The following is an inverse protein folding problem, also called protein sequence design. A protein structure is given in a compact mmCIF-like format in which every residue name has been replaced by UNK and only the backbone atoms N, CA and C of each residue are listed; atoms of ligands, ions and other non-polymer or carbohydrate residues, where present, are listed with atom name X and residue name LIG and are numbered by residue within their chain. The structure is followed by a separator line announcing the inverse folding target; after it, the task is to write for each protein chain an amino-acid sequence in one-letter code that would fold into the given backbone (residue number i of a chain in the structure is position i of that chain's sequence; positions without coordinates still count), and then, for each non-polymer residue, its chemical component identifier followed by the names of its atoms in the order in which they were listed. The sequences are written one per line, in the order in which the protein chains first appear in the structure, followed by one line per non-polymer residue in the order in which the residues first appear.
data_IF_384345995745
#
_entry.id   IF_384345995745
#
_cell.length_a   1.000
_cell.length_b   1.000
_cell.length_c   1.000
_cell.angle_alpha   90.00
_cell.angle_beta   90.00
_cell.angle_gamma   90.00
#
_symmetry.space_group_name_H-M   'P 1'
#
loop_
_entity.id
_entity.type
_entity.pdbx_description
1 polymer ?
#
# COMPACT_ATOMS: atom_id res chain seq x y z
N UNK A 1 20.67 -9.50 26.79
CA UNK A 1 20.80 -9.90 25.28
C UNK A 1 19.57 -10.37 24.77
N UNK A 2 18.54 -9.42 24.06
CA UNK A 2 17.66 -9.97 23.58
C UNK A 2 17.80 -10.12 21.83
N UNK A 3 17.41 -11.21 21.69
CA UNK A 3 16.97 -11.96 21.01
C UNK A 3 16.04 -11.12 19.78
N UNK A 4 16.20 -10.33 19.03
CA UNK A 4 15.13 -9.38 18.24
C UNK A 4 14.65 -10.44 17.62
N UNK A 5 13.12 -10.82 18.04
CA UNK A 5 12.24 -11.59 17.19
C UNK A 5 12.17 -10.82 15.46
N UNK A 6 12.82 -11.12 14.74
CA UNK A 6 13.37 -10.36 13.61
C UNK A 6 12.08 -11.85 12.90
N UNK A 7 10.63 -10.78 12.40
CA UNK A 7 10.12 -11.65 11.63
C UNK A 7 10.85 -11.54 10.54
N UNK A 8 10.53 -12.20 8.96
CA UNK A 8 10.61 -12.45 7.88
C UNK A 8 10.38 -11.38 7.02
N UNK A 9 11.24 -10.81 6.37
CA UNK A 9 10.37 -9.96 5.97
C UNK A 9 9.47 -9.87 4.59
N UNK A 10 8.06 -9.55 4.35
CA UNK A 10 7.67 -9.95 3.25
C UNK A 10 8.44 -9.57 2.07
N UNK A 11 9.74 -8.98 1.72
CA UNK A 11 11.03 -9.16 0.68
C UNK A 11 11.20 -10.26 0.63
N UNK A 12 11.51 -10.93 1.80
CA UNK A 12 12.65 -12.55 2.09
C UNK A 12 11.74 -13.59 1.54
N UNK A 13 10.00 -13.47 1.70
CA UNK A 13 9.26 -14.53 1.62
C UNK A 13 9.03 -14.36 -0.16
N UNK A 14 8.76 -13.32 -0.47
CA UNK A 14 8.50 -12.89 -1.71
C UNK A 14 9.63 -13.18 -2.92
N UNK A 15 11.17 -13.00 -2.26
CA UNK A 15 11.87 -13.63 -3.07
C UNK A 15 12.06 -15.09 -3.09
N UNK A 16 11.69 -15.62 -2.18
CA UNK A 16 11.73 -17.35 -2.31
C UNK A 16 10.65 -17.54 -3.26
N UNK A 17 9.44 -17.44 -3.06
CA UNK A 17 8.17 -17.41 -4.27
C UNK A 17 8.53 -17.11 -5.73
N UNK A 18 9.52 -16.40 -5.66
CA UNK A 18 9.70 -15.47 -7.15
C UNK A 18 10.68 -15.95 -7.60
N UNK A 19 11.38 -16.98 -7.30
CA UNK A 19 12.46 -17.63 -7.82
C UNK A 19 11.87 -18.55 -8.43
N UNK A 20 10.99 -19.42 -7.70
CA UNK A 20 10.29 -20.55 -8.41
C UNK A 20 9.57 -20.58 -9.61
N UNK A 21 8.80 -19.56 -9.73
CA UNK A 21 7.82 -18.66 -10.53
C UNK A 21 8.30 -18.96 -12.36
N UNK A 22 10.17 -18.53 -11.98
CA UNK A 22 11.06 -18.97 -13.46
C UNK A 22 11.49 -20.02 -13.92
N UNK A 23 11.48 -21.08 -13.02
CA UNK A 23 11.59 -22.40 -13.38
C UNK A 23 9.98 -23.00 -13.73
N UNK A 24 9.22 -22.63 -13.59
CA UNK A 24 7.66 -23.17 -14.12
C UNK A 24 7.52 -22.91 -15.17
N UNK A 25 7.76 -21.31 -15.54
CA UNK A 25 7.21 -20.90 -17.23
C UNK A 25 7.82 -22.27 -18.23
N UNK A 26 9.00 -22.46 -18.04
CA UNK A 26 9.98 -23.72 -18.05
C UNK A 26 9.03 -25.00 -18.32
N UNK A 27 7.87 -25.06 -17.42
CA UNK A 27 6.84 -26.35 -17.00
C UNK A 27 5.65 -26.44 -17.16
N UNK A 28 4.91 -25.72 -17.64
CA UNK A 28 3.84 -25.96 -18.11
C UNK A 28 3.81 -26.78 -19.50
N UNK A 29 4.03 -28.54 -18.91
CA UNK A 29 2.92 -29.28 -18.39
C UNK A 29 1.65 -28.72 -19.51
N UNK A 30 2.02 -29.21 -21.27
CA UNK A 30 1.03 -30.39 -21.64
C UNK A 30 0.77 -31.25 -21.07
N UNK A 31 -0.48 -31.14 -20.07
CA UNK A 31 -1.66 -31.88 -19.51
C UNK A 31 -2.71 -32.04 -20.24
N UNK A 32 -2.72 -32.73 -21.06
CA UNK A 32 -3.91 -33.25 -22.52
C UNK A 32 -5.21 -33.48 -21.57
N UNK A 33 -6.26 -32.63 -21.79
CA UNK A 33 -7.44 -33.34 -22.97
C UNK A 33 -8.50 -34.14 -21.95
N UNK A 34 -8.40 -34.00 -20.85
CA UNK A 34 -9.13 -34.90 -19.77
C UNK A 34 -9.66 -34.05 -18.55
N UNK A 35 -10.83 -33.92 -18.78
CA UNK A 35 -11.81 -33.33 -18.21
C UNK A 35 -11.82 -33.79 -16.70
N UNK A 36 -11.50 -34.28 -15.72
CA UNK A 36 -11.52 -35.00 -14.55
C UNK A 36 -12.34 -33.98 -13.79
N UNK A 37 -13.88 -34.40 -13.17
CA UNK A 37 -14.19 -33.47 -12.08
C UNK A 37 -13.67 -33.61 -10.87
N UNK A 38 -12.65 -33.40 -10.30
CA UNK A 38 -12.49 -33.51 -8.69
C UNK A 38 -12.70 -32.57 -7.66
N UNK A 39 -12.89 -32.28 -6.92
CA UNK A 39 -13.44 -31.49 -5.93
C UNK A 39 -12.07 -30.15 -5.48
N UNK A 40 -12.14 -29.77 -6.39
CA UNK A 40 -10.99 -28.32 -6.24
C UNK A 40 -11.73 -27.56 -5.10
N UNK A 41 -11.15 -26.82 -4.40
CA UNK A 41 -11.09 -25.38 -3.93
C UNK A 41 -11.14 -24.42 -4.71
N UNK A 42 -10.57 -24.44 -5.78
CA UNK A 42 -10.72 -23.28 -6.82
C UNK A 42 -10.32 -24.13 -8.41
N UNK A 43 -10.35 -25.08 -9.00
CA UNK A 43 -9.80 -25.82 -10.14
C UNK A 43 -8.73 -24.68 -10.41
N UNK A 44 -7.91 -24.02 -9.79
CA UNK A 44 -6.93 -23.18 -10.47
C UNK A 44 -5.48 -23.87 -9.41
N UNK A 45 -4.32 -23.98 -10.15
CA UNK A 45 -3.16 -24.03 -9.30
C UNK A 45 -3.10 -23.07 -7.89
N UNK A 46 -2.71 -23.58 -7.05
CA UNK A 46 -1.95 -22.07 -5.89
C UNK A 46 -1.16 -22.78 -5.36
N UNK A 47 -0.27 -21.77 -4.75
CA UNK A 47 1.20 -21.96 -4.61
C UNK A 47 1.33 -21.56 -3.03
N UNK A 48 1.57 -22.23 -2.45
CA UNK A 48 2.30 -21.78 -0.76
C UNK A 48 3.40 -22.12 -0.49
N UNK A 49 4.31 -21.20 0.18
CA UNK A 49 5.55 -21.08 0.71
C UNK A 49 5.63 -20.71 1.67
N UNK A 50 6.00 -21.45 3.11
CA UNK A 50 6.25 -22.22 4.62
C UNK A 50 7.32 -21.33 4.68
N UNK A 51 7.79 -20.44 5.56
CA UNK A 51 9.18 -20.16 5.95
C UNK A 51 9.20 -20.09 7.37
N UNK A 52 10.40 -21.60 7.57
CA UNK A 52 10.91 -21.86 9.15
C UNK A 52 11.91 -21.34 9.62
N UNK A 53 12.10 -20.53 10.54
CA UNK A 53 13.12 -19.85 11.60
C UNK A 53 14.30 -21.34 11.90
N UNK A 54 15.37 -21.36 11.98
CA UNK A 54 16.31 -22.68 12.65
C UNK A 54 17.08 -21.59 13.78
N UNK A 55 17.91 -22.40 14.14
CA UNK A 55 18.58 -22.40 15.92
C UNK A 55 18.93 -21.33 15.69
N UNK A 56 19.80 -21.59 14.65
CA UNK A 56 20.85 -20.52 14.19
C UNK A 56 20.56 -19.02 13.43
N UNK A 57 19.19 -18.61 13.39
CA UNK A 57 18.27 -17.42 12.71
C UNK A 57 18.28 -17.28 11.44
N UNK A 58 18.31 -18.77 10.72
CA UNK A 58 19.05 -18.73 9.11
C UNK A 58 16.95 -19.18 8.71
N UNK A 59 16.85 -18.35 7.67
CA UNK A 59 15.33 -18.52 7.45
C UNK A 59 15.12 -19.38 6.06
N UNK A 60 14.67 -21.05 6.54
CA UNK A 60 14.70 -21.72 5.33
C UNK A 60 13.45 -21.88 4.76
N UNK A 61 12.81 -21.95 3.55
CA UNK A 61 11.26 -21.99 2.62
C UNK A 61 11.07 -23.01 2.25
N UNK A 62 9.65 -23.76 2.58
CA UNK A 62 9.12 -24.89 2.11
C UNK A 62 8.10 -24.68 0.77
N UNK A 63 7.54 -25.34 0.25
CA UNK A 63 6.94 -25.16 -0.62
C UNK A 63 5.86 -26.53 -0.47
N UNK A 64 4.60 -25.52 -0.88
CA UNK A 64 3.14 -26.51 -1.70
C UNK A 64 2.62 -26.49 -2.89
N UNK A 65 1.80 -27.10 -2.80
CA UNK A 65 0.82 -27.15 -4.09
C UNK A 65 -0.50 -27.50 -3.72
N UNK A 66 -1.34 -27.16 -4.25
CA UNK A 66 -2.70 -28.26 -4.32
C UNK A 66 -2.39 -29.40 -5.07
N UNK A 67 -2.96 -30.58 -4.10
CA UNK A 67 -2.41 -31.56 -5.00
C UNK A 67 -3.72 -32.85 -4.06
N UNK A 68 -4.23 -33.60 -5.39
CA UNK A 68 -4.81 -34.61 -5.34
C UNK A 68 -4.58 -35.79 -4.95
N UNK A 69 -4.65 -36.42 -3.97
CA UNK A 69 -4.22 -37.57 -3.99
C UNK A 69 -5.32 -38.50 -4.14
N UNK A 70 -5.17 -39.95 -4.50
CA UNK A 70 -6.37 -40.76 -5.06
C UNK A 70 -7.06 -41.59 -4.08
N UNK A 71 -7.24 -41.12 -3.07
CA UNK A 71 -7.54 -41.36 -1.46
C UNK A 71 -9.09 -40.85 -1.29
N UNK A 72 -9.64 -41.67 -0.34
CA UNK A 72 -11.13 -40.47 0.28
C UNK A 72 -11.09 -39.84 1.13
N UNK A 73 -9.45 -39.84 1.66
CA UNK A 73 -9.11 -38.56 2.35
C UNK A 73 -9.20 -36.74 1.63
N UNK A 74 -9.03 -37.51 -0.01
CA UNK A 74 -9.76 -35.98 -0.31
C UNK A 74 -8.20 -34.76 -0.74
N UNK A 75 -8.65 -33.98 -1.12
CA UNK A 75 -7.80 -32.98 -1.32
C UNK A 75 -6.59 -32.21 -0.38
N UNK A 76 -5.44 -32.02 -0.99
CA UNK A 76 -4.42 -31.45 0.26
C UNK A 76 -4.71 -29.48 -0.39
N UNK A 77 -4.57 -28.46 0.03
CA UNK A 77 -4.40 -27.90 0.01
C UNK A 77 -2.71 -27.05 0.20
N UNK A 78 -2.40 -26.07 -0.88
CA UNK A 78 -0.80 -25.23 -1.17
C UNK A 78 -0.44 -25.36 0.53
N UNK A 79 -0.92 -24.68 1.12
CA UNK A 79 -0.52 -24.45 2.53
C UNK A 79 -0.03 -25.27 3.58
N UNK A 80 -1.51 -26.27 3.47
CA UNK A 80 -1.25 -27.91 4.08
C UNK A 80 -0.19 -28.48 3.74
N UNK A 81 0.27 -28.67 2.24
CA UNK A 81 1.28 -29.12 1.57
C UNK A 81 2.64 -28.54 2.09
N UNK A 82 2.91 -27.36 2.03
CA UNK A 82 3.80 -27.01 2.24
C UNK A 82 4.54 -26.71 3.99
N UNK A 83 3.35 -26.60 4.76
CA UNK A 83 3.12 -27.15 6.08
C UNK A 83 3.71 -28.55 6.69
N UNK A 84 2.85 -29.80 5.84
CA UNK A 84 3.24 -31.37 5.97
C UNK A 84 5.02 -31.60 5.32
N UNK A 85 5.39 -30.44 4.55
CA UNK A 85 6.98 -30.38 4.13
C UNK A 85 8.08 -30.17 4.20
N UNK A 86 7.62 -28.74 5.68
CA UNK A 86 8.42 -28.10 6.35
C UNK A 86 8.32 -29.36 7.80
N UNK A 87 7.56 -29.62 8.30
CA UNK A 87 7.68 -30.74 9.53
C UNK A 87 8.30 -32.08 9.35
N UNK A 88 8.90 -31.81 7.72
CA UNK A 88 9.98 -33.02 7.56
C UNK A 88 11.07 -33.07 7.88
N UNK A 89 11.73 -31.65 8.26
CA UNK A 89 12.29 -30.79 8.58
C UNK A 89 13.08 -30.23 9.28
N UNK A 90 11.62 -29.43 9.69
CA UNK A 90 11.01 -28.91 11.26
C UNK A 90 10.52 -29.47 12.10
N UNK A 91 10.65 -29.73 13.22
CA UNK A 91 9.53 -30.31 14.40
C UNK A 91 8.84 -29.84 15.41
N UNK A 92 9.50 -28.30 15.66
CA UNK A 92 8.68 -27.64 16.21
C UNK A 92 7.62 -26.63 15.39
N UNK A 93 6.27 -26.32 16.16
CA UNK A 93 5.20 -25.11 15.37
C UNK A 93 5.90 -24.01 15.97
N UNK A 94 6.57 -23.68 17.03
CA UNK A 94 7.23 -22.03 17.10
C UNK A 94 8.44 -21.97 16.12
N UNK A 95 8.81 -23.13 14.96
CA UNK A 95 9.86 -22.50 13.84
C UNK A 95 8.88 -22.04 12.62
N UNK A 96 7.60 -22.09 12.74
CA UNK A 96 7.02 -21.87 11.82
C UNK A 96 6.61 -20.11 11.43
N UNK A 97 7.35 -19.26 10.62
CA UNK A 97 7.12 -17.95 11.47
C UNK A 97 5.79 -17.11 10.08
N UNK A 98 6.04 -17.69 8.78
CA UNK A 98 4.99 -16.93 7.84
C UNK A 98 4.66 -18.05 6.77
N UNK A 99 3.45 -18.14 6.19
CA UNK A 99 2.57 -18.48 5.09
C UNK A 99 2.80 -17.58 4.16
N UNK A 100 2.67 -17.89 2.81
CA UNK A 100 2.40 -16.87 1.48
C UNK A 100 2.08 -18.04 0.28
N UNK A 101 0.69 -17.12 0.07
CA UNK A 101 0.15 -17.66 -0.55
C UNK A 101 -0.02 -16.81 -1.60
N UNK A 102 0.06 -17.55 -3.00
CA UNK A 102 0.42 -17.05 -4.37
C UNK A 102 -0.91 -17.40 -5.51
N UNK A 103 -1.34 -16.43 -5.93
CA UNK A 103 -1.77 -17.20 -7.73
C UNK A 103 -0.98 -17.06 -8.91
N UNK A 104 -0.76 -18.10 -9.59
CA UNK A 104 -0.12 -18.27 -10.80
C UNK A 104 -0.46 -17.09 -11.92
N UNK A 105 -1.70 -16.85 -11.77
CA UNK A 105 -2.39 -15.56 -12.64
C UNK A 105 -1.80 -14.32 -12.16
N UNK A 106 -1.14 -14.17 -11.18
CA UNK A 106 -0.19 -12.84 -10.92
C UNK A 106 -1.89 -11.87 -10.29
N UNK A 107 -2.75 -12.43 -9.81
CA UNK A 107 -3.86 -11.76 -8.97
C UNK A 107 -3.92 -11.93 -7.46
N UNK A 108 -4.02 -10.55 -7.01
CA UNK A 108 -4.58 -11.21 -5.39
C UNK A 108 -6.00 -11.60 -5.50
N UNK A 109 -5.65 -13.25 -4.76
CA UNK A 109 -6.63 -13.96 -4.38
C UNK A 109 -6.51 -14.54 -3.10
N UNK A 110 -7.52 -13.93 -2.32
CA UNK A 110 -8.40 -13.68 -1.13
C UNK A 110 -8.82 -15.32 -0.93
N UNK A 111 -7.95 -16.90 -1.54
CA UNK A 111 -8.50 -17.87 -1.08
C UNK A 111 -7.93 -18.00 0.39
N UNK A 112 -7.97 -17.27 1.15
CA UNK A 112 -7.79 -17.98 2.79
C UNK A 112 -8.08 -19.07 3.08
N UNK A 113 -7.04 -20.02 4.39
CA UNK A 113 -6.89 -21.18 4.28
C UNK A 113 -8.36 -21.55 4.82
N UNK A 114 -8.72 -22.65 4.27
CA UNK A 114 -10.04 -23.61 4.34
C UNK A 114 -10.20 -23.87 5.58
N UNK A 115 -11.20 -24.45 6.11
CA UNK A 115 -11.92 -24.42 7.71
C UNK A 115 -10.70 -25.89 8.11
N UNK A 116 -10.34 -26.36 7.12
CA UNK A 116 -9.48 -27.24 7.67
C UNK A 116 -8.09 -27.18 7.87
N UNK A 117 -7.26 -26.02 6.67
CA UNK A 117 -5.82 -25.36 7.24
C UNK A 117 -6.21 -24.70 8.01
N UNK A 118 -7.11 -23.97 8.70
CA UNK A 118 -7.70 -23.08 9.85
C UNK A 118 -7.70 -23.32 11.24
N UNK A 119 -8.07 -24.98 11.24
CA UNK A 119 -7.47 -25.94 12.32
C UNK A 119 -6.39 -26.41 12.57
N UNK A 120 -5.41 -26.29 11.65
CA UNK A 120 -3.99 -26.93 11.57
C UNK A 120 -3.29 -25.22 11.60
N UNK A 121 -3.71 -24.14 11.34
CA UNK A 121 -3.23 -23.02 12.13
C UNK A 121 -3.54 -22.56 13.45
N UNK A 122 -4.96 -22.80 13.83
CA UNK A 122 -5.28 -22.75 15.67
C UNK A 122 -4.56 -23.62 16.45
N UNK A 123 -3.62 -24.71 15.95
CA UNK A 123 -2.88 -25.71 16.76
C UNK A 123 -1.22 -24.77 16.93
N UNK A 124 -0.93 -24.08 15.71
CA UNK A 124 0.75 -24.02 15.38
C UNK A 124 0.20 -22.32 16.32
N UNK A 125 -0.84 -21.45 16.53
CA UNK A 125 -0.74 -20.02 16.95
C UNK A 125 -0.34 -20.49 18.24
N UNK A 126 -1.15 -21.00 19.41
CA UNK A 126 -0.28 -20.72 20.84
C UNK A 126 1.05 -21.24 21.01
N UNK A 127 1.95 -21.70 19.79
CA UNK A 127 3.47 -21.82 19.92
C UNK A 127 3.93 -20.94 19.02
N UNK A 128 3.38 -20.51 18.11
CA UNK A 128 3.72 -19.48 16.82
C UNK A 128 2.64 -17.93 17.21
N UNK A 129 2.91 -17.26 18.04
CA UNK A 129 1.74 -15.87 17.89
C UNK A 129 1.93 -15.24 16.92
N UNK A 130 2.73 -15.43 16.60
CA UNK A 130 3.08 -13.68 15.34
C UNK A 130 3.14 -14.66 13.98
N UNK A 131 2.57 -15.74 14.07
CA UNK A 131 2.54 -16.63 12.39
C UNK A 131 1.66 -15.78 11.23
N UNK A 132 2.22 -15.48 10.58
CA UNK A 132 1.15 -14.67 9.19
C UNK A 132 1.10 -15.07 8.13
N UNK A 133 0.08 -15.11 7.89
CA UNK A 133 -0.43 -15.45 6.79
C UNK A 133 -0.99 -14.56 5.27
N UNK A 134 0.00 -14.83 4.58
CA UNK A 134 0.16 -14.00 3.63
C UNK A 134 -0.39 -14.30 2.00
N UNK A 135 -1.50 -13.31 1.70
CA UNK A 135 -2.27 -14.03 -0.13
C UNK A 135 -0.89 -12.49 -0.79
N UNK A 136 -0.07 -13.18 -1.78
CA UNK A 136 0.61 -12.25 -2.52
C UNK A 136 0.20 -12.13 -4.20
N UNK A 137 -0.33 -10.57 -4.47
CA UNK A 137 -0.19 -10.94 -5.65
C UNK A 137 0.19 -11.21 -7.31
N UNK A 138 1.38 -11.14 -7.10
CA UNK A 138 2.38 -11.12 -7.65
C UNK A 138 3.98 -11.77 -6.99
N UNK A 139 4.76 -12.56 -8.14
CA UNK A 139 6.19 -12.14 -7.78
C UNK A 139 7.26 -11.30 -6.91
N UNK A 140 6.72 -9.95 -7.86
CA UNK A 140 6.99 -9.09 -7.37
C UNK A 140 6.54 -8.29 -6.32
N UNK A 141 5.80 -8.79 -5.68
CA UNK A 141 5.09 -8.45 -4.51
C UNK A 141 4.99 -7.19 -3.86
N UNK A 142 4.66 -6.51 -4.85
CA UNK A 142 3.94 -4.77 -5.01
C UNK A 142 2.65 -4.38 -4.24
N UNK A 143 2.15 -6.20 -4.32
CA UNK A 143 0.64 -5.74 -3.33
C UNK A 143 0.29 -7.36 -3.00
N UNK A 144 0.01 -6.86 -1.57
CA UNK A 144 -0.35 -7.93 -1.02
C UNK A 144 -1.32 -7.83 0.32
N UNK A 145 -2.04 -9.41 0.78
CA UNK A 145 -2.90 -9.10 2.00
C UNK A 145 -2.51 -9.85 3.16
N UNK A 146 -2.14 -9.33 4.57
CA UNK A 146 -1.83 -10.01 5.27
C UNK A 146 -3.04 -10.40 6.36
N UNK A 147 -3.21 -11.21 6.78
CA UNK A 147 -3.97 -11.61 8.28
C UNK A 147 -2.40 -12.20 9.59
N UNK A 148 -2.62 -11.75 10.38
CA UNK A 148 -2.27 -12.07 11.79
C UNK A 148 -3.48 -12.49 12.55
N UNK A 149 -3.48 -13.50 13.49
CA UNK A 149 -4.82 -13.76 13.77
C UNK A 149 -5.94 -14.24 13.29
N UNK A 150 -6.03 -14.55 11.94
CA UNK A 150 -7.78 -14.19 11.17
C UNK A 150 -7.79 -12.74 11.28
N UNK A 151 -7.10 -12.05 11.93
CA UNK A 151 -7.26 -10.25 11.28
C UNK A 151 -6.66 -9.91 10.16
N UNK A 152 -7.35 -8.94 9.57
CA UNK A 152 -6.61 -8.46 8.34
C UNK A 152 -5.44 -7.33 9.04
N UNK A 153 -4.82 -7.68 8.23
CA UNK A 153 -3.47 -6.12 8.85
C UNK A 153 -2.99 -5.12 7.51
N UNK A 154 -2.87 -4.26 7.90
CA UNK A 154 -2.14 -3.42 6.92
C UNK A 154 -0.61 -4.30 6.21
N UNK A 155 -0.47 -3.80 5.20
CA UNK A 155 0.70 -4.19 4.55
C UNK A 155 1.63 -3.49 5.57
N UNK A 156 2.60 -4.77 6.47
CA UNK A 156 3.99 -4.72 6.74
C UNK A 156 4.76 -3.25 5.81
N UNK A 157 5.05 -2.20 6.37
CA UNK A 157 5.91 -1.14 5.78
C UNK A 157 7.05 -1.81 5.36
N UNK A 158 7.62 -1.94 3.97
CA UNK A 158 8.80 -2.42 3.62
C UNK A 158 10.05 -1.99 4.98
N UNK A 159 10.53 -2.50 5.27
CA UNK A 159 11.69 -2.53 6.36
C UNK A 159 13.05 -2.10 5.01
N UNK A 160 12.87 -0.76 4.96
CA UNK A 160 13.71 -0.38 4.16
C UNK A 160 14.99 -0.39 5.19
N UNK A 161 16.46 -0.49 4.59
CA UNK A 161 17.36 -0.37 5.28
C UNK A 161 17.82 0.79 6.34
N UNK A 162 17.95 0.99 7.35
CA UNK A 162 17.88 2.11 7.82
C UNK A 162 18.85 2.88 7.15
N UNK A 163 18.20 3.98 6.44
CA UNK A 163 18.84 4.98 5.97
C UNK A 163 19.85 5.27 6.76
N UNK A 164 21.29 5.90 6.70
CA UNK A 164 21.93 6.43 7.84
C UNK A 164 21.74 8.15 8.23
N UNK A 165 20.80 8.60 7.36
CA UNK A 165 20.33 9.92 8.07
C UNK A 165 18.79 9.73 8.64
N UNK A 166 18.90 8.88 9.82
CA UNK A 166 17.56 9.19 11.05
C UNK A 166 17.31 10.78 11.12
N UNK A 167 16.51 11.09 10.80
CA UNK A 167 15.77 12.10 10.67
C UNK A 167 14.19 11.23 11.27
N UNK A 168 13.10 11.41 12.06
CA UNK A 168 11.94 10.49 12.36
C UNK A 168 11.08 10.23 11.42
N UNK A 169 11.11 9.11 10.72
CA UNK A 169 10.13 8.45 10.00
C UNK A 169 8.70 8.97 10.57
N UNK A 170 8.60 10.45 9.56
CA UNK A 170 6.68 10.12 9.68
C UNK A 170 6.07 8.85 9.77
N UNK A 171 5.24 9.02 10.59
CA UNK A 171 4.18 7.86 11.19
C UNK A 171 2.68 8.01 10.07
N UNK A 172 3.51 8.51 8.75
CA UNK A 172 2.05 8.35 7.19
C UNK A 172 0.54 7.72 7.47
N UNK A 173 0.52 6.77 8.10
CA UNK A 173 -0.41 5.91 8.75
C UNK A 173 -1.15 6.86 9.69
N UNK A 174 -0.84 7.72 10.31
CA UNK A 174 -1.41 8.23 11.73
C UNK A 174 -2.00 9.27 11.24
N UNK A 175 -1.32 10.20 10.21
CA UNK A 175 -1.54 11.53 9.62
C UNK A 175 -3.00 11.51 8.43
N UNK A 176 -3.18 9.83 8.52
CA UNK A 176 -4.47 10.01 7.12
C UNK A 176 -5.60 9.79 8.02
N UNK A 177 -7.24 10.37 7.89
CA UNK A 177 -8.12 10.06 7.94
C UNK A 177 -9.00 9.51 6.69
N UNK A 178 -10.01 8.72 6.43
CA UNK A 178 -11.01 8.87 5.00
C UNK A 178 -12.20 10.30 5.22
N UNK A 179 -12.01 10.26 4.16
CA UNK A 179 -13.38 10.92 3.72
C UNK A 179 -14.49 10.24 4.46
N UNK A 180 -15.56 11.20 4.41
CA UNK A 180 -16.97 10.97 4.60
C UNK A 180 -17.80 9.73 3.75
N UNK A 181 -17.96 8.80 4.09
CA UNK A 181 -18.86 7.73 3.12
C UNK A 181 -17.36 6.56 2.49
N UNK A 182 -16.62 6.73 2.40
CA UNK A 182 -15.68 6.07 2.14
C UNK A 182 -14.98 5.16 3.18
N UNK A 183 -14.78 3.71 3.04
CA UNK A 183 -14.53 2.75 3.71
C UNK A 183 -13.43 1.74 3.33
N UNK A 184 -12.82 2.33 1.89
CA UNK A 184 -11.30 1.43 1.34
C UNK A 184 -10.20 2.50 1.96
N UNK A 185 -9.43 1.78 2.48
CA UNK A 185 -8.20 2.89 2.81
C UNK A 185 -6.92 2.48 1.73
N UNK A 186 -5.94 3.63 1.54
CA UNK A 186 -5.03 3.93 0.62
C UNK A 186 -4.39 2.59 0.01
N UNK A 187 -3.97 1.80 1.09
CA UNK A 187 -3.33 0.64 1.01
C UNK A 187 -3.98 -0.59 0.40
N UNK A 188 -5.41 -0.01 0.14
CA UNK A 188 -6.17 -1.30 -0.14
C UNK A 188 -6.21 -1.03 -1.63
N UNK A 189 -6.35 0.36 -2.43
CA UNK A 189 -6.64 0.93 -3.59
C UNK A 189 -5.72 0.22 -4.38
N UNK A 190 -5.82 -0.06 -5.34
CA UNK A 190 -4.95 -0.69 -6.89
C UNK A 190 -4.14 0.64 -7.11
N UNK A 191 -4.97 1.84 -7.35
CA UNK A 191 -4.41 2.59 -7.90
C UNK A 191 -4.36 4.38 -7.31
N UNK A 192 -3.83 3.83 -6.18
CA UNK A 192 -3.59 5.09 -5.59
C UNK A 192 -3.22 6.49 -6.18
N UNK A 193 -3.69 7.77 -6.27
CA UNK A 193 -3.32 9.12 -6.79
C UNK A 193 -3.39 10.14 -5.95
N UNK A 194 -2.46 10.96 -5.67
CA UNK A 194 -1.79 11.70 -4.77
C UNK A 194 -1.88 13.19 -5.17
N UNK A 195 -2.68 14.45 -4.60
CA UNK A 195 -2.81 15.20 -5.00
C UNK A 195 -2.30 16.02 -3.52
N UNK A 196 -1.65 17.53 -3.72
CA UNK A 196 -1.65 18.23 -2.22
C UNK A 196 -1.99 19.58 -2.50
N UNK A 197 -2.25 20.57 -1.53
CA UNK A 197 -2.23 21.80 -1.51
C UNK A 197 -2.26 22.61 -0.13
N UNK A 198 -2.65 23.92 -0.11
CA UNK A 198 -3.20 24.57 1.04
C UNK A 198 -4.75 24.65 1.20
N UNK A 199 -5.55 24.49 -0.16
CA UNK A 199 -7.13 24.37 -0.04
C UNK A 199 -7.66 25.57 0.62
N UNK A 200 -7.07 26.69 0.33
CA UNK A 200 -7.56 28.17 0.97
C UNK A 200 -8.63 28.15 -0.21
N UNK A 201 -10.06 28.73 0.38
CA UNK A 201 -11.35 29.13 0.23
C UNK A 201 -11.60 28.06 -0.96
N UNK A 202 -11.75 26.89 -0.82
CA UNK A 202 -12.33 26.04 -1.59
C UNK A 202 -12.84 26.23 -2.85
N UNK A 203 -11.94 26.84 -3.97
CA UNK A 203 -13.13 27.40 -5.30
C UNK A 203 -13.02 26.37 -6.50
N UNK A 204 -14.16 26.56 -7.67
CA UNK A 204 -14.26 25.85 -8.54
C UNK A 204 -12.86 25.40 -9.55
N UNK A 205 -12.17 25.84 -9.65
CA UNK A 205 -11.09 25.64 -10.36
C UNK A 205 -9.87 24.47 -9.39
N UNK A 206 -10.11 24.58 -8.20
CA UNK A 206 -9.73 23.44 -6.93
C UNK A 206 -10.55 22.26 -7.19
N UNK A 207 -11.74 22.75 -6.55
CA UNK A 207 -12.73 21.15 -7.27
C UNK A 207 -13.01 20.64 -8.60
N UNK A 208 -12.39 21.54 -9.57
CA UNK A 208 -12.19 20.30 -11.15
C UNK A 208 -11.00 19.68 -11.46
N UNK A 209 -9.80 20.46 -10.38
CA UNK A 209 -8.68 19.51 -10.32
C UNK A 209 -9.11 17.98 -9.28
N UNK A 210 -9.02 18.15 -8.05
CA UNK A 210 -9.99 17.06 -7.12
C UNK A 210 -10.44 16.14 -8.24
N UNK A 211 -11.26 16.63 -8.86
CA UNK A 211 -12.64 15.86 -9.89
C UNK A 211 -11.86 14.90 -10.71
N UNK A 212 -10.96 15.52 -11.41
CA UNK A 212 -10.17 15.20 -12.39
C UNK A 212 -8.86 14.46 -12.09
N UNK A 213 -8.43 14.54 -10.72
CA UNK A 213 -7.28 13.61 -9.92
C UNK A 213 -7.98 12.21 -9.37
N UNK A 214 -9.64 12.65 -9.27
CA UNK A 214 -10.30 11.40 -8.86
C UNK A 214 -10.83 10.44 -9.77
N UNK A 215 -10.72 10.51 -11.20
CA UNK A 215 -10.72 10.30 -12.32
C UNK A 215 -9.55 9.30 -12.70
N UNK A 216 -8.54 9.65 -12.42
CA UNK A 216 -6.79 9.11 -12.76
C UNK A 216 -6.86 7.65 -12.24
N UNK A 217 -7.56 7.41 -10.94
CA UNK A 217 -7.56 6.03 -9.98
C UNK A 217 -8.41 6.06 -9.43
N UNK A 218 -8.38 4.31 -8.60
CA UNK A 218 -9.63 4.08 -7.75
C UNK A 218 -9.62 4.38 -6.67
N UNK A 219 -8.39 5.39 -5.89
CA UNK A 219 -8.54 6.02 -4.86
C UNK A 219 -7.98 7.34 -4.64
N UNK A 220 -8.72 8.47 -4.12
CA UNK A 220 -7.70 9.95 -4.05
C UNK A 220 -7.21 10.11 -2.78
N UNK A 221 -5.95 10.63 -2.39
CA UNK A 221 -5.29 10.92 -1.18
C UNK A 221 -4.93 12.31 -1.56
N UNK A 222 -5.54 13.30 -0.14
CA UNK A 222 -5.65 14.69 -0.40
C UNK A 222 -4.30 15.24 0.39
N UNK A 223 -3.11 15.24 0.36
CA UNK A 223 -2.25 16.17 1.09
C UNK A 223 -2.69 17.25 1.45
N UNK A 224 -2.85 18.11 2.75
CA UNK A 224 -3.50 19.15 3.61
C UNK A 224 -1.95 19.97 4.01
N UNK A 225 -1.58 20.95 3.58
CA UNK A 225 -0.44 21.12 4.47
C UNK A 225 -0.82 21.92 5.65
N UNK A 226 -0.18 22.11 6.57
CA UNK A 226 -0.34 22.40 7.95
C UNK A 226 -0.20 24.13 7.73
N UNK A 227 -0.59 24.74 8.86
CA UNK A 227 -0.14 26.55 8.57
C UNK A 227 1.18 26.79 9.28
N UNK A 228 1.84 25.56 9.86
CA UNK A 228 3.26 25.60 10.17
C UNK A 228 3.95 25.20 9.08
N UNK A 229 3.64 24.61 7.47
CA UNK A 229 4.42 24.52 6.28
C UNK A 229 4.20 25.59 5.64
N UNK A 230 2.38 25.95 5.87
CA UNK A 230 2.78 27.63 5.05
C UNK A 230 3.18 28.56 5.45
N UNK A 231 3.66 29.00 6.66
CA UNK A 231 4.15 29.75 7.23
C UNK A 231 5.55 29.81 6.90
N UNK A 232 6.13 28.86 6.56
CA UNK A 232 7.46 28.69 6.49
C UNK A 232 8.02 28.89 4.63
N UNK A 233 7.36 28.15 4.02
CA UNK A 233 7.11 28.01 2.84
C UNK A 233 6.64 29.14 1.84
N UNK A 234 5.65 30.02 2.21
CA UNK A 234 5.00 31.12 2.12
C UNK A 234 5.49 32.61 2.63
N UNK A 235 5.12 33.86 1.43
CA UNK A 235 5.55 34.85 2.02
C UNK A 235 4.23 35.39 2.50
N UNK A 236 2.99 34.66 2.34
CA UNK A 236 1.92 35.26 2.68
C UNK A 236 1.02 34.86 3.80
N UNK A 237 0.10 36.04 4.01
CA UNK A 237 -0.59 35.51 5.50
C UNK A 237 -1.37 34.25 5.28
N UNK A 238 -1.65 33.55 6.43
CA UNK A 238 -2.42 32.06 6.43
C UNK A 238 -3.74 32.60 6.50
N UNK A 239 -4.44 32.89 5.49
CA UNK A 239 -6.15 33.12 5.41
C UNK A 239 -7.00 32.52 5.70
N UNK A 240 -6.69 30.66 5.98
CA UNK A 240 -7.86 30.10 7.10
C UNK A 240 -6.83 28.83 7.28
N UNK A 241 -7.58 29.17 8.78
CA UNK A 241 -7.10 27.49 9.42
C UNK A 241 -7.01 26.18 9.00
N UNK A 242 -5.88 25.40 9.17
CA UNK A 242 -5.71 24.11 9.06
C UNK A 242 -6.68 22.87 9.01
N UNK A 243 -7.94 23.47 10.31
CA UNK A 243 -8.66 22.54 10.56
C UNK A 243 -9.80 22.80 9.87
N UNK A 244 -10.32 24.00 9.63
CA UNK A 244 -11.28 24.07 8.44
C UNK A 244 -10.82 23.96 6.88
N UNK A 245 -9.84 23.58 6.39
CA UNK A 245 -9.28 23.55 5.67
C UNK A 245 -9.28 22.23 5.16
N UNK A 246 -8.79 21.25 6.43
CA UNK A 246 -8.64 19.77 6.44
C UNK A 246 -10.50 19.26 6.26
N UNK A 247 -11.36 19.90 7.52
CA UNK A 247 -12.77 19.19 7.55
C UNK A 247 -13.20 19.75 5.92
N UNK A 248 -12.98 20.57 5.12
CA UNK A 248 -13.69 20.85 4.34
C UNK A 248 -13.38 20.12 2.99
N UNK A 249 -11.78 19.39 2.78
CA UNK A 249 -11.51 18.61 2.39
C UNK A 249 -11.78 17.28 2.33
N UNK A 250 -11.99 16.78 3.47
CA UNK A 250 -12.25 15.72 4.25
C UNK A 250 -14.22 15.14 4.06
N UNK A 251 -15.09 16.36 3.61
CA UNK A 251 -16.19 16.38 3.34
C UNK A 251 -16.86 16.31 1.82
N UNK A 252 -15.18 16.43 0.98
CA UNK A 252 -15.67 16.26 -0.34
C UNK A 252 -16.01 15.06 -0.97
N UNK A 253 -16.72 15.63 -2.03
CA UNK A 253 -16.98 14.09 -2.35
C UNK A 253 -16.02 12.89 -3.37
N UNK A 254 -15.25 13.99 -3.81
CA UNK A 254 -14.23 13.49 -4.90
C UNK A 254 -12.83 12.61 -4.24
N UNK A 255 -12.98 12.80 -2.67
CA UNK A 255 -11.94 12.92 -1.94
C UNK A 255 -12.53 11.25 -1.36
N UNK A 256 -11.31 10.54 -1.06
CA UNK A 256 -11.75 9.30 -0.84
C UNK A 256 -10.76 9.21 0.57
N UNK A 257 -9.52 9.90 0.49
CA UNK A 257 -8.67 9.81 2.35
C UNK A 257 -8.33 11.28 2.19
N UNK A 258 -7.60 12.05 3.03
CA UNK A 258 -7.16 13.08 3.64
C UNK A 258 -5.22 12.67 3.90
N UNK A 259 -4.32 12.93 4.03
CA UNK A 259 -3.12 13.60 4.50
C UNK A 259 -3.10 14.57 5.75
N UNK A 260 -3.03 14.80 6.47
CA UNK A 260 -2.72 15.68 7.60
C UNK A 260 -1.70 15.96 7.57
N UNK A 261 -1.41 17.40 7.69
CA UNK A 261 0.19 18.18 7.62
C UNK A 261 0.94 17.54 6.36
N UNK A 262 1.00 17.28 5.65
CA UNK A 262 1.16 17.32 4.26
C UNK A 262 3.09 17.99 4.41
N UNK A 263 3.53 17.73 3.83
CA UNK A 263 5.21 18.22 3.93
C UNK A 263 4.56 18.99 2.71
N UNK A 264 5.87 20.18 2.35
CA UNK A 264 5.95 21.17 0.98
C UNK A 264 6.38 20.20 0.16
N UNK A 265 7.51 19.43 0.47
CA UNK A 265 7.94 18.50 -0.87
C UNK A 265 7.89 17.39 -0.55
N UNK A 266 7.11 16.43 -1.51
CA UNK A 266 6.82 14.98 -1.50
C UNK A 266 8.05 14.38 -1.96
N UNK A 267 8.33 13.45 -0.28
CA UNK A 267 9.52 12.51 0.00
C UNK A 267 9.29 11.14 -0.82
N UNK A 268 10.18 10.84 -1.26
CA UNK A 268 10.27 9.30 -1.67
C UNK A 268 9.73 7.83 -0.49
N UNK A 269 10.57 8.51 0.22
CA UNK A 269 9.67 8.10 1.88
C UNK A 269 8.19 7.83 2.35
N UNK A 270 7.40 9.04 1.42
CA UNK A 270 6.30 9.22 1.26
C UNK A 270 5.56 8.48 0.36
N UNK A 271 5.84 8.46 -0.65
CA UNK A 271 5.47 7.85 -2.04
C UNK A 271 5.40 6.12 -1.72
N UNK A 272 6.74 5.89 -1.31
CA UNK A 272 6.40 4.17 -0.79
C UNK A 272 6.11 3.92 -0.04
N UNK A 273 5.96 4.57 1.23
CA UNK A 273 4.93 4.04 2.53
C UNK A 273 3.91 3.76 2.46
N UNK A 274 3.18 5.41 1.66
CA UNK A 274 1.51 4.95 1.61
C UNK A 274 1.34 4.33 0.06
N UNK A 275 2.42 4.15 -0.54
CA UNK A 275 2.13 3.12 -2.06
C UNK A 275 1.59 4.12 -3.24
N UNK A 276 1.91 5.18 -3.42
CA UNK A 276 1.79 6.52 -3.93
C UNK A 276 1.70 6.07 -5.52
N UNK A 277 0.87 5.57 -6.35
CA UNK A 277 0.93 4.89 -7.90
C UNK A 277 1.23 6.69 -8.99
N UNK A 278 0.51 7.38 -8.34
CA UNK A 278 0.50 8.79 -9.32
C UNK A 278 0.07 10.13 -8.48
N UNK A 279 1.19 10.93 -8.54
CA UNK A 279 1.30 12.47 -8.55
C UNK A 279 0.23 13.18 -9.25
N UNK A 280 -0.58 13.94 -8.82
CA UNK A 280 -1.38 15.09 -9.84
C UNK A 280 -1.15 16.36 -9.05
N UNK A 281 -0.99 17.39 -10.02
CA UNK A 281 -0.86 18.44 -9.82
C UNK A 281 -1.41 19.75 -11.03
N UNK A 282 -2.04 20.77 -10.56
CA UNK A 282 -2.85 21.80 -11.47
C UNK A 282 -1.51 22.81 -12.28
N UNK A 283 -1.48 23.18 -13.67
CA UNK A 283 -0.90 24.10 -14.59
C UNK A 283 -0.60 25.30 -13.37
N UNK A 284 -0.98 25.68 -12.49
CA UNK A 284 -0.27 26.82 -11.73
C UNK A 284 0.42 25.79 -11.00
N UNK A 285 1.47 25.59 -10.54
CA UNK A 285 2.20 24.85 -9.70
C UNK A 285 2.24 25.57 -8.70
N UNK A 286 2.89 25.20 -7.09
CA UNK A 286 3.03 25.62 -5.69
C UNK A 286 4.04 27.02 -6.21
N UNK A 287 4.92 26.87 -6.97
CA UNK A 287 5.95 28.05 -7.13
C UNK A 287 5.49 29.20 -7.43
N UNK A 288 4.44 29.13 -8.96
CA UNK A 288 3.81 30.73 -8.96
C UNK A 288 2.82 30.60 -8.20
N UNK A 289 2.27 30.11 -7.35
CA UNK A 289 1.10 30.49 -6.17
C UNK A 289 1.69 31.04 -5.39
N UNK A 290 2.66 30.79 -5.23
CA UNK A 290 3.84 31.52 -3.87
C UNK A 290 4.72 32.58 -3.93
N UNK A 291 4.31 32.73 -5.75
CA UNK A 291 5.00 33.89 -6.16
C UNK A 291 6.75 34.04 -5.96
N UNK A 292 7.72 32.72 -5.93
CA UNK A 292 8.79 32.39 -5.76
C UNK A 292 9.38 31.87 -7.02
N UNK A 293 9.41 32.91 -8.41
CA UNK A 293 10.37 32.47 -9.72
C UNK A 293 11.75 32.96 -9.49
N UNK A 294 12.07 32.62 -8.41
CA UNK A 294 14.07 32.54 -8.37
C UNK A 294 14.49 31.25 -8.72
N UNK A 295 15.05 31.71 -9.63
CA UNK A 295 15.99 30.51 -10.38
C UNK A 295 16.62 29.76 -9.52
N UNK A 296 16.28 28.66 -8.75
CA UNK A 296 16.85 28.15 -7.63
C UNK A 296 16.07 27.45 -6.70
N UNK A 297 15.03 27.51 -6.41
CA UNK A 297 14.11 27.09 -5.43
C UNK A 297 14.06 25.11 -5.77
N UNK A 298 13.75 24.53 -4.98
CA UNK A 298 14.34 22.75 -5.18
C UNK A 298 12.75 22.70 -5.83
N UNK A 299 12.44 21.91 -6.69
CA UNK A 299 11.13 21.75 -7.05
C UNK A 299 10.61 20.75 -6.03
N UNK A 300 9.05 20.85 -5.42
CA UNK A 300 8.74 20.15 -4.76
C UNK A 300 8.23 18.66 -5.05
N UNK A 301 8.07 18.36 -6.37
CA UNK A 301 7.65 17.13 -6.69
C UNK A 301 8.80 16.93 -7.83
N UNK A 302 9.95 17.36 -7.58
CA UNK A 302 11.32 16.70 -8.08
C UNK A 302 11.50 15.24 -8.03
N UNK A 303 10.90 14.88 -7.11
CA UNK A 303 11.15 12.89 -6.37
C UNK A 303 10.20 12.15 -7.26
N UNK A 304 8.95 12.78 -7.50
CA UNK A 304 8.03 12.33 -8.29
C UNK A 304 7.97 12.14 -9.61
N UNK A 305 8.65 13.63 -10.52
CA UNK A 305 9.22 14.02 -11.74
C UNK A 305 9.92 12.77 -11.96
N UNK A 306 11.24 12.09 -11.49
CA UNK A 306 12.34 11.86 -11.79
C UNK A 306 11.73 9.87 -11.78
N UNK A 307 10.34 9.97 -11.28
CA UNK A 307 10.09 8.71 -10.96
C UNK A 307 9.08 8.67 -11.87
N UNK A 308 9.10 9.47 -12.76
CA UNK A 308 7.67 9.34 -14.04
C UNK A 308 6.41 8.84 -13.57
N UNK A 309 6.26 10.04 -12.21
CA UNK A 309 4.42 9.70 -11.71
C UNK A 309 3.80 10.86 -11.65
N UNK A 310 3.97 12.01 -12.35
CA UNK A 310 3.99 13.22 -11.82
C UNK A 310 3.03 13.62 -13.09
N UNK A 311 1.74 13.84 -13.27
CA UNK A 311 0.67 14.25 -14.13
C UNK A 311 0.43 15.66 -13.77
N UNK A 312 0.33 16.28 -14.47
CA UNK A 312 0.04 18.02 -14.84
C UNK A 312 -1.60 18.14 -15.12
N UNK A 313 -2.29 18.26 -14.28
CA UNK A 313 -3.65 18.90 -15.41
C UNK A 313 -3.96 20.29 -15.19
N UNK A 314 -4.45 20.57 -16.99
CA UNK A 314 -5.03 21.77 -16.83
C UNK A 314 -5.99 22.68 -16.08
N UNK A 315 -5.62 23.83 -15.14
CA UNK A 315 -6.50 24.36 -14.34
C UNK A 315 -7.25 24.83 -15.06
N UNK A 316 -8.64 24.93 -14.69
CA UNK A 316 -10.06 25.33 -14.97
C UNK A 316 -9.53 27.07 -15.45
N UNK A 317 -9.38 27.79 -14.99
CA UNK A 317 -9.24 28.50 -14.83
C UNK A 317 -7.92 29.26 -14.21
N UNK A 318 -7.69 30.83 -14.49
CA UNK A 318 -6.14 31.05 -12.89
C UNK A 318 -6.75 31.68 -12.35
N UNK A 319 -7.79 31.39 -11.59
CA UNK A 319 -8.06 31.81 -10.04
C UNK A 319 -7.31 31.35 -9.18
N UNK A 320 -6.42 32.25 -8.31
CA UNK A 320 -5.70 31.65 -7.07
C UNK A 320 -6.78 32.18 -5.58
N UNK A 321 -5.82 31.39 -5.00
CA UNK A 321 -6.22 31.56 -3.41
C UNK A 321 -6.66 33.22 -3.24
N UNK A 322 -5.30 33.49 -3.54
CA UNK A 322 -5.18 35.14 -3.57
C UNK A 322 -5.78 36.18 -3.69
N UNK A 323 -6.76 35.91 -5.48
CA UNK A 323 -8.02 35.93 -6.40
C UNK A 323 -8.79 36.48 -5.39
N UNK A 324 -9.34 35.11 -4.86
CA UNK A 324 -10.68 34.80 -3.72
C UNK A 324 -10.85 35.84 -2.93
N UNK A 325 -9.52 35.15 -2.44
CA UNK A 325 -9.57 36.13 -0.51
C UNK A 325 -9.70 37.74 -0.81
N UNK A 326 -8.80 38.35 -2.21
CA UNK A 326 -8.87 40.13 -2.52
C UNK A 326 -10.94 40.21 -3.02
N UNK A 327 -11.02 39.47 -3.75
CA UNK A 327 -13.04 39.29 -3.99
C UNK A 327 -13.87 39.77 -2.56
N UNK A 328 -13.61 38.74 -1.81
CA UNK A 328 -14.09 38.50 -0.78
C UNK A 328 -13.72 39.66 0.26
N UNK A 329 -12.48 40.00 0.01
CA UNK A 329 -12.43 41.47 1.14
C UNK A 329 -12.83 43.04 0.20
N UNK A 330 -12.91 42.92 -0.95
CA UNK A 330 -13.38 44.25 -1.91
C UNK A 330 -14.90 44.13 -1.70
N UNK A 331 -15.55 42.66 -1.50
CA UNK A 331 -17.00 42.46 -1.05
C UNK A 331 -17.55 42.93 -0.10
N UNK A 332 -16.63 42.92 1.01
CA UNK A 332 -16.62 43.21 2.95
C UNK A 332 -16.86 44.31 2.98
N UNK A 333 -15.83 45.34 1.99
CA UNK A 333 -15.96 46.57 2.16
C UNK A 333 -17.19 47.48 1.94
N UNK A 334 -18.20 48.27 2.53
CA UNK A 334 -19.07 48.74 2.71
C UNK A 334 -19.51 50.13 1.55
#
# INVERSE_FOLDING_TARGET
QAHANVTPSPAALCRAAARWRPQRRKRQLQFGGRTVSGTWKSRKPVLSVVVCRGKDGTFSAYRGMNTEVSLPAGSLCAERAAIARAASDFQQAEDVVAIATADPQDKINPLWPCEVCQSWLSKLRPQSPEISVLAVSSSSCRSFLVKVNGEPQPPPQPMLPPSPFVGALAPWPELLELAEGTTEWPWEAKDLVYVDGAWTFLHSAQQSILRQARSRGSHLLVGIHSDETLQTEFNGPILESFQIRAGRIQQNRYVSSILKDAPWCLTLDMIQSLGISRVVTGSVCKRQDVGSDEDGAVDPYHVARELGILEVIPSLDETTERSVHESHVARARP
#
